data_IF_158290337023
#
_entry.id   IF_158290337023
#
_cell.length_a   1.000
_cell.length_b   1.000
_cell.length_c   1.000
_cell.angle_alpha   90.00
_cell.angle_beta   90.00
_cell.angle_gamma   90.00
#
_symmetry.space_group_name_H-M   'P 1'
#
loop_
_entity.id
_entity.type
_entity.pdbx_description
1 polymer ?
#
# COMPACT_ATOMS: atom_id res chain seq x y z
N UNK A 1 -1.83 4.52 -48.97
CA UNK A 1 -2.58 5.64 -47.77
C UNK A 1 -2.10 6.56 -47.53
N UNK A 2 -2.59 7.64 -47.39
CA UNK A 2 -1.49 9.16 -47.23
C UNK A 2 -1.27 9.51 -45.79
N UNK A 3 -1.04 10.03 -45.37
CA UNK A 3 -0.65 10.70 -44.19
C UNK A 3 -2.06 11.40 -43.60
N UNK A 4 -2.87 11.84 -44.25
CA UNK A 4 -4.28 12.31 -43.70
C UNK A 4 -5.35 11.78 -43.73
N UNK A 5 -5.21 10.24 -44.05
CA UNK A 5 -5.87 9.11 -43.87
C UNK A 5 -5.44 8.46 -42.62
N UNK A 6 -4.22 8.41 -42.14
CA UNK A 6 -4.12 7.78 -41.37
C UNK A 6 -3.66 8.75 -40.26
N UNK A 7 -3.93 10.01 -40.41
CA UNK A 7 -3.98 10.90 -38.68
C UNK A 7 -5.70 10.99 -38.40
N UNK A 8 -6.58 10.71 -39.16
CA UNK A 8 -8.24 10.55 -39.12
C UNK A 8 -8.10 9.18 -38.78
N UNK A 9 -7.90 7.99 -39.12
CA UNK A 9 -8.24 6.97 -38.23
C UNK A 9 -7.56 7.05 -36.83
N UNK A 10 -6.25 7.25 -36.45
CA UNK A 10 -5.82 7.39 -35.29
C UNK A 10 -6.54 7.88 -34.52
N UNK A 11 -6.81 9.07 -34.90
CA UNK A 11 -8.04 10.18 -34.26
C UNK A 11 -9.45 9.99 -33.57
N UNK A 12 -9.51 8.93 -34.51
CA UNK A 12 -11.60 8.29 -34.28
C UNK A 12 -10.78 6.79 -33.42
N UNK A 13 -9.93 6.36 -33.81
CA UNK A 13 -9.28 5.51 -32.84
C UNK A 13 -9.17 5.39 -30.90
N UNK A 14 -8.65 6.95 -31.24
CA UNK A 14 -8.55 7.60 -29.76
C UNK A 14 -9.20 8.28 -29.45
N UNK A 15 -10.25 8.44 -29.94
CA UNK A 15 -11.40 9.31 -29.12
C UNK A 15 -12.24 8.19 -28.76
N UNK A 16 -12.53 6.90 -29.73
CA UNK A 16 -13.32 6.33 -29.22
C UNK A 16 -12.98 5.13 -28.03
N UNK A 17 -11.85 5.21 -27.62
CA UNK A 17 -10.91 4.48 -26.82
C UNK A 17 -11.05 5.63 -25.25
N UNK A 18 -10.56 6.74 -25.65
CA UNK A 18 -10.65 8.07 -24.72
C UNK A 18 -12.61 7.82 -24.00
N UNK A 19 -13.29 8.11 -24.92
CA UNK A 19 -14.83 7.73 -24.84
C UNK A 19 -14.90 6.71 -23.70
N UNK A 20 -14.86 5.78 -23.95
CA UNK A 20 -14.93 4.17 -22.84
C UNK A 20 -14.14 4.08 -21.66
N UNK A 21 -13.05 5.14 -21.87
CA UNK A 21 -12.43 4.91 -20.52
C UNK A 21 -12.75 6.19 -19.67
N UNK A 22 -12.95 6.92 -19.78
CA UNK A 22 -13.87 8.18 -19.22
C UNK A 22 -15.19 7.73 -18.93
N UNK A 23 -16.31 6.96 -19.19
CA UNK A 23 -17.34 6.70 -18.91
C UNK A 23 -17.17 5.84 -17.78
N UNK A 24 -16.38 4.97 -17.34
CA UNK A 24 -16.38 4.64 -15.74
C UNK A 24 -16.09 5.58 -14.65
N UNK A 25 -14.89 6.40 -15.16
CA UNK A 25 -14.41 7.74 -14.40
C UNK A 25 -15.42 8.77 -14.48
N UNK A 26 -16.32 8.86 -15.46
CA UNK A 26 -17.27 9.83 -15.32
C UNK A 26 -18.40 9.51 -14.32
N UNK A 27 -18.84 7.98 -14.45
CA UNK A 27 -19.74 7.70 -13.63
C UNK A 27 -19.74 7.90 -11.84
N UNK A 28 -18.19 7.74 -11.49
CA UNK A 28 -17.69 7.57 -10.14
C UNK A 28 -17.25 9.50 -9.72
N UNK A 29 -17.47 9.92 -10.53
CA UNK A 29 -16.75 11.58 -10.56
C UNK A 29 -18.60 12.11 -10.39
N UNK A 30 -19.00 11.80 -11.16
CA UNK A 30 -20.82 12.45 -10.96
C UNK A 30 -21.47 11.23 -9.81
N UNK A 31 -21.04 10.32 -9.52
CA UNK A 31 -21.81 9.85 -8.03
C UNK A 31 -20.99 10.89 -6.34
N UNK A 32 -19.41 10.79 -6.43
CA UNK A 32 -18.58 11.69 -5.72
C UNK A 32 -19.85 13.12 -5.29
N UNK A 33 -19.93 13.64 -6.92
CA UNK A 33 -20.47 15.17 -7.07
C UNK A 33 -21.88 15.05 -6.05
N UNK A 34 -22.84 13.64 -6.36
CA UNK A 34 -24.24 13.73 -5.90
C UNK A 34 -23.55 13.37 -4.11
N UNK A 35 -22.84 12.92 -3.65
CA UNK A 35 -22.62 12.92 -2.08
C UNK A 35 -21.87 13.96 -1.96
N UNK A 36 -21.65 15.25 -2.29
CA UNK A 36 -21.41 16.41 -2.00
C UNK A 36 -21.86 17.28 -0.72
N UNK A 37 -21.19 17.33 0.43
CA UNK A 37 -21.95 18.36 1.30
C UNK A 37 -21.88 16.96 2.57
N UNK A 38 -22.10 15.85 2.03
CA UNK A 38 -22.72 14.98 3.22
C UNK A 38 -21.54 14.07 3.61
N UNK A 39 -21.44 14.02 5.58
CA UNK A 39 -20.03 13.77 6.06
C UNK A 39 -20.07 12.37 5.61
N UNK A 40 -18.41 11.95 5.49
CA UNK A 40 -17.95 10.94 5.15
C UNK A 40 -18.23 9.45 6.00
N UNK A 41 -18.56 9.41 7.18
CA UNK A 41 -19.77 8.11 7.75
C UNK A 41 -20.90 8.12 7.40
N UNK A 42 -21.75 9.08 7.09
CA UNK A 42 -23.02 9.10 6.18
C UNK A 42 -22.58 8.03 4.91
N UNK A 43 -21.32 8.92 4.09
CA UNK A 43 -21.39 7.97 3.03
C UNK A 43 -20.91 6.72 3.03
N UNK A 44 -20.26 6.02 3.72
CA UNK A 44 -19.41 5.26 4.12
C UNK A 44 -20.48 4.09 4.09
N UNK A 45 -21.79 4.72 4.20
CA UNK A 45 -23.18 3.44 4.57
C UNK A 45 -24.02 3.22 3.50
N UNK A 46 -23.66 4.61 2.28
CA UNK A 46 -24.93 4.54 1.13
C UNK A 46 -24.06 3.69 -0.12
N UNK A 47 -24.83 2.17 -0.18
CA UNK A 47 -24.51 1.45 -0.79
C UNK A 47 -25.31 1.70 -1.96
N UNK A 48 -25.86 2.68 -2.57
CA UNK A 48 -26.03 2.91 -3.87
C UNK A 48 -24.74 3.91 -4.43
N UNK A 49 -23.90 4.58 -3.86
CA UNK A 49 -22.80 5.22 -4.16
C UNK A 49 -22.22 3.99 -4.20
N UNK A 50 -22.11 3.23 -2.95
CA UNK A 50 -20.65 2.45 -3.38
C UNK A 50 -20.83 1.27 -4.60
N UNK A 51 -22.40 1.11 -4.54
CA UNK A 51 -22.38 0.24 -5.67
C UNK A 51 -22.11 0.84 -7.16
N UNK A 52 -21.88 2.18 -7.59
CA UNK A 52 -21.48 2.55 -8.69
C UNK A 52 -19.49 2.43 -8.62
N UNK A 53 -18.88 3.18 -7.39
CA UNK A 53 -17.94 2.56 -7.48
C UNK A 53 -17.47 1.12 -7.34
N UNK A 54 -18.06 0.02 -6.95
CA UNK A 54 -18.15 -1.01 -7.23
C UNK A 54 -17.71 -1.82 -9.11
N UNK A 55 -19.09 -0.91 -9.54
CA UNK A 55 -18.98 -1.51 -11.20
C UNK A 55 -18.07 -0.83 -11.88
N UNK A 56 -16.86 0.06 -11.14
CA UNK A 56 -16.06 0.34 -11.89
C UNK A 56 -15.12 -0.77 -12.30
N UNK A 57 -15.09 -1.62 -11.44
CA UNK A 57 -14.28 -2.97 -11.72
C UNK A 57 -14.75 -4.25 -12.18
N UNK A 58 -13.70 -4.37 -12.83
CA UNK A 58 -13.48 -5.70 -13.81
C UNK A 58 -13.60 -6.89 -12.14
N UNK A 59 -14.15 -7.30 -11.73
CA UNK A 59 -14.11 -8.73 -11.06
C UNK A 59 -14.86 -9.92 -10.97
N UNK A 60 -13.72 -10.82 -10.53
CA UNK A 60 -14.56 -12.47 -10.76
C UNK A 60 -15.15 -12.14 -9.38
N UNK A 61 -16.74 -12.20 -9.56
CA UNK A 61 -17.92 -11.71 -8.04
C UNK A 61 -18.01 -13.36 -7.53
N UNK A 62 -17.65 -14.87 -7.79
CA UNK A 62 -17.50 -16.01 -7.22
C UNK A 62 -16.51 -15.96 -6.48
N UNK A 63 -15.54 -14.94 -6.11
CA UNK A 63 -14.72 -15.10 -4.94
C UNK A 63 -14.93 -13.72 -4.43
N UNK A 64 -15.29 -13.91 -2.94
CA UNK A 64 -14.89 -13.05 -2.23
C UNK A 64 -13.06 -12.36 -1.85
N UNK A 65 -12.83 -11.72 -2.22
CA UNK A 65 -11.39 -11.14 -2.28
C UNK A 65 -11.35 -10.40 -0.88
N UNK A 66 -10.87 -10.97 0.03
CA UNK A 66 -10.43 -10.00 1.54
C UNK A 66 -9.24 -9.81 1.51
N UNK A 67 -7.99 -9.71 0.26
CA UNK A 67 -6.57 -10.02 0.79
C UNK A 67 -6.23 -8.85 -0.24
N UNK A 68 -6.74 -7.69 0.03
CA UNK A 68 -6.50 -6.76 -0.81
C UNK A 68 -4.92 -5.60 -0.21
N UNK A 69 -4.98 -5.96 0.77
CA UNK A 69 -3.37 -5.73 1.19
C UNK A 69 -1.96 -6.13 0.94
N UNK A 70 -2.56 -7.36 -0.02
CA UNK A 70 -1.05 -7.58 -0.66
C UNK A 70 -1.14 -7.15 -2.35
N UNK A 71 -2.04 -7.10 -2.70
CA UNK A 71 -2.28 -6.16 -4.19
C UNK A 71 -3.93 -5.74 -4.51
N UNK A 72 -4.24 -5.09 -5.08
CA UNK A 72 -5.70 -4.61 -5.25
C UNK A 72 -5.84 -4.60 -7.27
N UNK A 73 -7.17 -5.24 -7.50
CA UNK A 73 -7.27 -4.87 -9.24
C UNK A 73 -7.66 -3.45 -9.53
N UNK A 74 -7.05 -2.78 -10.25
CA UNK A 74 -7.11 -1.86 -10.63
C UNK A 74 -8.86 -1.31 -11.48
N UNK A 75 -9.49 -0.44 -10.94
CA UNK A 75 -10.53 0.21 -12.02
C UNK A 75 -10.43 -0.21 -13.43
N UNK A 76 -11.57 -0.50 -13.88
CA UNK A 76 -11.23 -0.36 -15.62
C UNK A 76 -10.80 0.62 -16.10
N UNK A 77 -11.06 1.90 -15.65
CA UNK A 77 -10.32 3.21 -16.58
C UNK A 77 -8.82 3.21 -16.45
N UNK A 78 -8.69 2.93 -15.19
CA UNK A 78 -7.05 2.66 -15.11
C UNK A 78 -6.30 1.33 -16.12
N UNK A 79 -7.18 0.50 -15.92
CA UNK A 79 -6.51 -1.16 -16.65
C UNK A 79 -7.12 -0.53 -18.08
N UNK A 80 -7.72 0.20 -18.61
CA UNK A 80 -7.77 -0.03 -19.71
C UNK A 80 -6.42 1.15 -20.40
N UNK A 81 -6.42 2.19 -19.45
CA UNK A 81 -5.07 2.84 -19.93
C UNK A 81 -4.03 2.41 -19.79
N UNK A 82 -3.93 1.79 -19.24
CA UNK A 82 -2.23 0.69 -19.07
C UNK A 82 -2.34 -0.23 -20.37
N UNK A 83 -3.65 -0.67 -21.11
CA UNK A 83 -3.45 -1.80 -21.81
C UNK A 83 -3.24 -0.61 -23.33
N UNK A 84 -3.76 0.70 -23.56
CA UNK A 84 -3.85 1.56 -24.20
C UNK A 84 -2.43 2.11 -24.74
N UNK A 85 -1.45 2.41 -23.59
CA UNK A 85 -0.16 2.90 -23.50
C UNK A 85 0.70 1.38 -23.88
N UNK A 86 0.26 0.35 -23.12
CA UNK A 86 1.20 -0.72 -23.64
C UNK A 86 1.02 -1.31 -25.01
N UNK A 87 0.03 -0.96 -26.13
CA UNK A 87 -0.32 -1.12 -27.67
C UNK A 87 0.45 0.15 -27.84
N UNK A 88 0.64 1.43 -27.50
CA UNK A 88 1.04 2.64 -27.78
C UNK A 88 2.37 2.25 -27.93
N UNK A 89 3.38 2.08 -27.07
CA UNK A 89 4.34 1.56 -26.90
C UNK A 89 5.09 0.46 -27.75
N UNK A 90 4.38 -0.55 -27.94
CA UNK A 90 4.74 -1.59 -28.93
C UNK A 90 3.91 -1.14 -30.55
N UNK A 91 4.07 -0.09 -31.49
CA UNK A 91 3.89 0.43 -32.10
C UNK A 91 5.32 1.19 -32.70
N UNK A 92 6.01 1.63 -31.61
CA UNK A 92 7.04 2.48 -31.98
C UNK A 92 8.43 2.46 -30.37
N UNK A 93 8.37 1.66 -30.28
CA UNK A 93 9.23 1.54 -28.56
C UNK A 93 9.92 2.61 -28.06
N UNK A 94 10.59 3.25 -28.90
CA UNK A 94 11.72 4.38 -28.58
C UNK A 94 11.04 5.58 -28.74
N UNK A 95 10.09 5.43 -29.77
CA UNK A 95 9.69 6.88 -30.13
C UNK A 95 8.56 7.32 -28.83
N UNK A 96 7.92 6.18 -28.37
CA UNK A 96 6.29 6.83 -27.92
C UNK A 96 6.60 6.48 -26.61
N UNK A 97 7.99 5.93 -26.13
CA UNK A 97 8.31 6.08 -24.73
C UNK A 97 8.83 7.13 -24.19
N UNK A 98 9.70 7.61 -25.26
CA UNK A 98 10.16 8.97 -24.61
C UNK A 98 9.63 10.30 -24.60
N UNK A 99 7.88 9.79 -25.46
CA UNK A 99 6.75 10.92 -25.56
C UNK A 99 6.29 10.84 -24.02
N UNK A 100 6.16 9.44 -23.86
CA UNK A 100 5.05 9.06 -22.71
C UNK A 100 6.38 9.58 -21.32
N UNK A 101 7.62 9.21 -21.29
CA UNK A 101 8.60 9.76 -20.43
C UNK A 101 8.24 11.24 -20.10
N UNK A 102 8.38 12.07 -21.52
CA UNK A 102 8.11 13.29 -21.11
C UNK A 102 7.14 13.88 -20.11
N UNK A 103 6.13 13.01 -20.24
CA UNK A 103 4.80 12.98 -19.25
C UNK A 103 4.62 12.76 -17.75
N UNK A 104 5.71 11.76 -17.79
CA UNK A 104 6.24 11.68 -16.25
C UNK A 104 6.19 12.59 -15.30
N UNK A 105 7.04 13.71 -16.20
CA UNK A 105 7.04 15.13 -14.59
C UNK A 105 5.61 15.73 -14.30
N UNK A 106 4.87 15.29 -15.01
CA UNK A 106 3.07 15.94 -14.58
C UNK A 106 2.53 14.68 -13.88
N UNK A 107 2.28 13.63 -14.18
CA UNK A 107 2.25 12.36 -12.88
C UNK A 107 2.80 12.48 -11.46
N UNK A 108 4.50 13.07 -11.69
CA UNK A 108 4.68 12.99 -10.38
C UNK A 108 4.75 14.45 -9.30
N UNK A 109 4.20 15.75 -10.12
CA UNK A 109 3.71 16.62 -9.37
C UNK A 109 2.29 16.71 -9.06
N UNK A 110 1.66 15.71 -9.83
CA UNK A 110 -0.18 15.39 -9.58
C UNK A 110 0.29 14.21 -8.20
N UNK A 111 0.90 13.19 -8.42
CA UNK A 111 1.62 12.53 -6.88
C UNK A 111 1.61 13.13 -5.57
N UNK A 112 2.95 14.66 -6.03
CA UNK A 112 3.51 15.05 -4.64
C UNK A 112 2.44 15.89 -4.23
N UNK A 113 1.57 17.30 -5.20
CA UNK A 113 -0.26 17.47 -4.85
C UNK A 113 -1.31 16.66 -3.58
N UNK A 114 -1.17 15.82 -4.37
CA UNK A 114 -2.36 14.34 -3.58
C UNK A 114 -1.33 14.14 -2.25
N UNK A 115 -0.30 13.96 -2.16
CA UNK A 115 0.59 13.24 -1.11
C UNK A 115 1.26 14.29 -0.08
N UNK A 116 1.26 15.31 -0.43
CA UNK A 116 1.92 16.55 0.18
C UNK A 116 3.28 16.94 0.37
N UNK A 117 3.91 16.67 -0.52
CA UNK A 117 5.01 17.23 -0.46
C UNK A 117 5.74 17.90 -1.92
N UNK A 118 7.02 18.02 -2.04
CA UNK A 118 7.63 18.42 -3.21
C UNK A 118 8.22 17.48 -4.35
N UNK A 119 7.48 17.65 -5.51
CA UNK A 119 8.09 16.77 -7.01
C UNK A 119 9.33 15.95 -6.65
N UNK A 120 9.86 17.32 -6.41
CA UNK A 120 11.51 16.99 -5.87
C UNK A 120 12.07 15.90 -5.22
N UNK A 121 10.92 15.56 -4.27
CA UNK A 121 11.18 14.60 -3.12
C UNK A 121 10.28 13.35 -3.48
N UNK A 122 9.93 13.19 -4.49
CA UNK A 122 9.73 11.49 -4.66
C UNK A 122 9.86 11.39 -6.24
N UNK A 123 10.35 10.03 -5.73
CA UNK A 123 10.42 8.66 -7.66
C UNK A 123 10.01 7.83 -7.70
N UNK A 124 9.27 7.88 -8.72
CA UNK A 124 8.38 6.62 -8.94
C UNK A 124 9.42 5.51 -9.19
N UNK A 125 9.06 4.41 -8.61
CA UNK A 125 9.56 3.40 -8.38
C UNK A 125 8.41 1.74 -8.78
N UNK A 126 8.93 0.84 -8.83
CA UNK A 126 7.94 -0.24 -9.01
C UNK A 126 7.35 -0.67 -7.81
N UNK A 127 7.59 -0.52 -6.64
CA UNK A 127 6.80 -1.10 -5.51
C UNK A 127 7.36 -0.50 -4.15
N UNK A 128 7.18 -0.27 -3.21
CA UNK A 128 7.37 -0.37 -1.65
C UNK A 128 8.52 -0.63 -1.42
N UNK A 129 8.73 -2.57 -1.77
CA UNK A 129 10.14 -3.10 -1.87
C UNK A 129 11.81 -2.20 -2.19
N UNK A 130 11.28 -1.87 -3.59
CA UNK A 130 12.34 -0.88 -4.42
C UNK A 130 12.70 0.31 -3.72
N UNK A 131 11.36 0.72 -3.59
CA UNK A 131 11.53 1.96 -2.41
C UNK A 131 12.45 2.36 -1.46
N UNK A 132 11.82 0.90 -0.58
CA UNK A 132 12.75 1.20 0.82
C UNK A 132 14.16 0.24 0.84
N UNK A 133 14.45 -0.43 -0.14
CA UNK A 133 15.80 -1.26 -0.56
C UNK A 133 16.51 -0.06 -1.05
N UNK A 134 16.30 0.58 -1.69
CA UNK A 134 17.05 2.11 -2.35
C UNK A 134 17.32 2.72 -0.75
N UNK A 135 16.67 2.99 0.32
CA UNK A 135 17.41 3.66 1.08
C UNK A 135 17.89 2.96 2.19
N UNK A 136 17.10 1.27 2.41
CA UNK A 136 17.87 0.54 3.23
C UNK A 136 19.64 0.10 2.30
N UNK A 137 19.36 -0.30 0.96
CA UNK A 137 21.07 -0.32 0.58
C UNK A 137 22.09 0.62 0.29
N UNK A 138 21.24 1.55 0.01
CA UNK A 138 21.81 2.87 -0.27
C UNK A 138 22.39 4.01 1.12
N UNK A 139 22.44 3.41 2.16
CA UNK A 139 22.60 4.17 3.13
C UNK A 139 24.44 3.48 3.11
N UNK A 140 25.30 4.42 3.72
CA UNK A 140 26.67 4.85 3.54
C UNK A 140 26.66 3.85 5.83
N UNK A 141 26.69 2.82 5.64
CA UNK A 141 26.47 2.31 7.57
C UNK A 141 27.82 1.70 7.63
N UNK A 142 28.56 1.46 9.01
CA UNK A 142 29.95 1.06 9.27
C UNK A 142 29.58 -0.36 10.19
N UNK A 143 30.42 -1.45 10.06
CA UNK A 143 30.09 -1.76 11.08
C UNK A 143 30.42 -1.55 12.53
N UNK A 144 29.14 -2.13 13.20
CA UNK A 144 28.61 -1.88 14.82
C UNK A 144 28.02 -0.82 14.86
N UNK A 145 27.69 0.21 13.81
CA UNK A 145 25.87 0.90 13.21
C UNK A 145 24.97 -0.10 13.58
N UNK A 146 23.69 0.45 14.10
CA UNK A 146 22.53 -0.44 14.78
C UNK A 146 21.33 0.10 13.70
N UNK A 147 21.03 -0.79 13.64
CA UNK A 147 19.54 -0.44 12.63
C UNK A 147 18.38 -1.31 13.60
N UNK A 148 17.79 0.05 13.97
CA UNK A 148 16.54 -0.39 14.89
C UNK A 148 15.41 -0.79 14.16
N UNK A 149 14.78 -1.55 14.31
CA UNK A 149 13.25 -1.92 13.84
C UNK A 149 12.21 -3.02 14.41
N UNK A 150 10.64 -2.99 13.79
CA UNK A 150 10.20 -3.94 14.49
C UNK A 150 10.03 -5.39 13.97
N UNK A 151 9.48 -5.98 14.78
CA UNK A 151 8.81 -8.07 14.28
C UNK A 151 8.19 -8.05 13.60
N UNK A 152 7.61 -6.87 13.72
CA UNK A 152 5.93 -7.05 12.66
C UNK A 152 6.58 -5.53 11.07
N UNK A 153 7.53 -5.25 11.06
CA UNK A 153 7.95 -4.75 9.79
C UNK A 153 7.86 -6.00 8.67
N UNK A 154 7.42 -5.25 7.46
CA UNK A 154 7.51 -6.39 6.24
C UNK A 154 8.58 -7.43 5.87
N UNK A 155 8.00 -8.88 5.88
CA UNK A 155 9.62 -9.52 5.86
C UNK A 155 10.44 -9.68 4.92
N UNK A 156 10.26 -8.78 3.75
CA UNK A 156 11.37 -8.53 2.80
C UNK A 156 12.73 -7.46 3.17
N UNK A 157 11.85 -6.47 3.90
CA UNK A 157 12.69 -5.42 4.24
C UNK A 157 13.40 -5.86 5.81
N UNK A 158 12.95 -6.80 6.79
CA UNK A 158 13.73 -7.53 7.83
C UNK A 158 15.03 -8.29 6.78
N UNK A 159 14.30 -9.37 5.79
CA UNK A 159 15.28 -9.71 5.48
C UNK A 159 16.77 -9.33 4.84
N UNK A 160 16.22 -7.96 3.82
CA UNK A 160 17.20 -6.63 3.72
C UNK A 160 18.35 -6.61 4.95
N UNK A 161 17.70 -6.66 5.81
CA UNK A 161 18.51 -5.74 7.04
C UNK A 161 19.42 -7.02 7.73
N UNK A 162 18.65 -8.17 7.79
CA UNK A 162 19.57 -9.39 7.31
C UNK A 162 20.94 -9.69 6.59
N UNK A 163 20.59 -9.72 5.26
CA UNK A 163 21.62 -9.23 4.25
C UNK A 163 22.87 -8.37 4.65
N UNK A 164 22.76 -7.21 5.20
CA UNK A 164 23.41 -6.30 5.20
C UNK A 164 24.18 -6.77 6.84
N UNK A 165 23.32 -7.08 7.76
CA UNK A 165 24.15 -7.26 8.72
C UNK A 165 25.05 -8.64 8.68
N UNK A 166 25.15 -9.41 8.07
CA UNK A 166 25.85 -10.94 6.78
C UNK A 166 26.76 -10.34 6.35
N UNK A 167 26.31 -8.88 5.64
CA UNK A 167 27.72 -8.26 4.40
C UNK A 167 28.50 -7.16 5.21
N UNK A 168 28.30 -6.44 5.69
CA UNK A 168 28.01 -4.93 6.09
C UNK A 168 28.57 -5.14 8.04
N UNK A 169 28.16 -6.33 8.11
CA UNK A 169 28.59 -6.29 9.86
C UNK A 169 27.80 -5.36 10.65
N UNK A 170 26.24 -4.39 10.40
CA UNK A 170 26.03 -3.60 11.11
C UNK A 170 25.12 -4.84 12.00
N UNK A 171 24.70 -3.95 12.67
CA UNK A 171 23.23 -5.16 14.22
C UNK A 171 22.58 -4.39 14.11
N UNK A 172 21.40 -5.74 14.05
CA UNK A 172 19.69 -5.34 13.71
C UNK A 172 19.01 -5.79 14.83
N UNK A 173 18.52 -4.67 15.67
CA UNK A 173 17.37 -5.13 16.69
C UNK A 173 16.04 -5.06 16.44
N UNK A 174 15.58 -6.20 16.62
CA UNK A 174 14.00 -5.99 16.06
C UNK A 174 12.88 -5.75 17.70
N UNK A 175 12.34 -4.73 17.91
CA UNK A 175 12.07 -5.00 19.06
C UNK A 175 10.56 -5.28 18.74
N UNK A 176 10.16 -6.33 20.25
CA UNK A 176 8.61 -6.84 20.44
C UNK A 176 7.97 -6.05 20.66
N UNK A 177 6.68 -5.89 20.24
CA UNK A 177 5.50 -5.77 21.66
C UNK A 177 4.50 -6.31 21.18
N UNK A 178 3.05 -6.32 22.26
CA UNK A 178 2.15 -6.64 22.11
C UNK A 178 0.65 -6.11 21.09
N UNK A 179 0.23 -6.93 20.40
CA UNK A 179 -1.03 -6.06 19.26
C UNK A 179 -2.42 -6.43 20.20
N UNK A 180 -3.38 -5.66 20.43
CA UNK A 180 -3.22 -4.22 19.80
C UNK A 180 -2.43 -3.53 20.94
N UNK A 181 -1.52 -2.71 20.68
CA UNK A 181 -0.65 -1.96 21.05
C UNK A 181 -1.15 -0.25 21.10
N UNK A 182 -1.12 0.34 22.56
CA UNK A 182 -0.80 1.34 22.37
C UNK A 182 -0.06 2.60 21.78
N UNK A 183 -0.13 3.79 21.12
CA UNK A 183 0.69 4.59 20.69
C UNK A 183 1.73 5.04 21.67
N UNK A 184 1.51 5.38 22.94
CA UNK A 184 2.28 5.67 23.38
C UNK A 184 3.24 4.49 24.44
N UNK A 185 2.43 3.29 24.36
CA UNK A 185 3.59 2.10 24.12
C UNK A 185 4.68 2.23 23.34
N UNK A 186 4.40 2.04 22.54
CA UNK A 186 4.96 1.79 21.36
C UNK A 186 6.10 2.92 20.88
N UNK A 187 5.94 4.29 21.24
CA UNK A 187 6.77 4.88 21.64
C UNK A 187 7.97 5.08 22.21
N UNK A 188 7.35 5.16 23.80
CA UNK A 188 8.25 3.98 24.96
C UNK A 188 9.30 3.04 24.82
N UNK A 189 8.24 2.11 23.96
CA UNK A 189 9.50 1.16 23.47
C UNK A 189 10.16 1.02 22.49
N UNK A 190 10.05 1.84 21.78
CA UNK A 190 10.94 1.85 20.45
C UNK A 190 12.15 3.21 21.34
N UNK A 191 11.63 4.27 21.85
CA UNK A 191 12.60 4.73 22.64
C UNK A 191 13.67 4.13 23.07
N UNK A 192 12.86 3.32 24.55
CA UNK A 192 13.85 3.20 25.26
C UNK A 192 14.99 2.39 24.56
N UNK A 193 14.24 1.43 23.37
CA UNK A 193 15.67 0.57 22.25
C UNK A 193 16.72 1.46 21.54
N UNK A 194 16.56 2.30 21.35
CA UNK A 194 17.70 2.82 20.97
C UNK A 194 18.80 3.38 21.68
N UNK A 195 20.02 3.43 21.20
CA UNK A 195 21.37 3.48 21.94
C UNK A 195 22.18 4.62 20.67
N UNK A 196 23.20 4.68 21.66
CA UNK A 196 24.07 5.90 20.73
C UNK A 196 25.06 5.13 19.10
N UNK A 197 24.74 3.73 19.05
CA UNK A 197 24.68 2.74 18.13
C UNK A 197 24.20 2.54 17.08
N UNK A 198 22.52 3.45 17.33
CA UNK A 198 21.38 3.49 16.47
C UNK A 198 21.63 4.35 15.55
N UNK A 199 21.44 3.93 14.08
CA UNK A 199 22.05 4.99 12.80
C UNK A 199 20.81 5.11 12.20
N UNK A 200 19.75 3.88 12.49
CA UNK A 200 18.71 3.86 11.47
C UNK A 200 17.41 3.66 12.24
N UNK A 201 16.54 4.23 12.21
CA UNK A 201 14.62 3.45 12.26
C UNK A 201 14.23 3.54 11.16
N UNK A 202 13.67 2.09 11.32
CA UNK A 202 13.15 1.51 10.28
C UNK A 202 11.94 1.08 10.89
N UNK A 203 10.66 1.83 10.57
CA UNK A 203 9.40 1.19 10.89
C UNK A 203 8.25 1.16 9.84
N UNK A 204 7.09 0.36 9.93
CA UNK A 204 6.05 0.62 9.28
C UNK A 204 4.62 1.67 9.89
N UNK A 205 4.33 2.27 8.99
CA UNK A 205 3.52 3.55 9.44
C UNK A 205 2.35 2.88 9.93
N UNK A 206 1.83 1.95 9.14
CA UNK A 206 0.79 0.63 9.27
C UNK A 206 1.51 -0.96 9.06
N UNK A 207 1.56 -1.44 9.89
CA UNK A 207 1.67 -3.09 9.92
C UNK A 207 0.77 -3.54 8.82
N UNK A 208 1.38 -4.51 8.45
CA UNK A 208 1.07 -5.36 7.06
C UNK A 208 -0.10 -6.79 7.81
N UNK A 209 0.51 -6.72 8.81
CA UNK A 209 -0.32 -7.84 9.48
C UNK A 209 -1.80 -7.55 10.18
N UNK A 210 -1.23 -6.65 11.51
CA UNK A 210 -2.34 -6.89 12.62
C UNK A 210 -3.06 -5.07 12.11
N UNK A 211 -2.40 -4.51 10.93
CA UNK A 211 -2.86 -3.35 10.82
C UNK A 211 -2.68 -2.00 11.98
N UNK A 212 -1.77 -2.26 12.56
CA UNK A 212 -1.51 -1.44 14.44
C UNK A 212 -0.51 -0.48 13.17
N UNK A 213 -1.25 0.54 13.92
CA UNK A 213 -0.48 2.07 13.33
C UNK A 213 0.64 2.66 14.53
N UNK A 214 1.70 3.00 13.62
CA UNK A 214 2.52 3.66 14.43
C UNK A 214 2.64 5.40 14.87
N UNK A 215 2.86 6.18 16.11
CA UNK A 215 3.59 7.07 16.22
C UNK A 215 4.53 7.44 15.39
N UNK A 216 4.43 7.44 14.39
CA UNK A 216 5.29 7.51 12.95
C UNK A 216 6.62 9.32 13.25
N UNK A 217 5.36 10.28 12.99
CA UNK A 217 5.62 11.62 13.38
C UNK A 217 6.47 11.84 14.20
N UNK A 218 6.09 10.93 15.81
CA UNK A 218 6.91 11.40 16.80
C UNK A 218 7.67 10.54 16.96
N UNK A 219 7.98 9.62 16.20
CA UNK A 219 9.60 8.40 16.10
C UNK A 219 10.38 9.05 15.32
N UNK A 220 9.61 9.79 14.39
CA UNK A 220 10.90 10.42 12.99
C UNK A 220 11.36 11.90 14.22
N UNK A 221 10.57 12.30 14.77
CA UNK A 221 11.16 13.66 15.58
C UNK A 221 12.41 12.95 16.01
N UNK A 222 11.93 12.53 17.18
CA UNK A 222 13.26 11.99 18.28
C UNK A 222 14.11 11.11 17.59
N UNK A 223 13.97 10.56 16.39
CA UNK A 223 15.24 10.26 15.73
C UNK A 223 15.94 11.19 14.99
N UNK A 224 15.13 12.31 14.30
CA UNK A 224 15.95 13.10 14.21
C UNK A 224 17.09 13.84 14.79
N UNK A 225 16.24 14.15 16.25
CA UNK A 225 17.03 15.29 17.59
C UNK A 225 18.51 13.94 18.09
N UNK A 226 18.63 12.47 17.70
CA UNK A 226 19.39 11.73 18.08
C UNK A 226 20.32 11.86 16.44
N UNK A 227 20.27 12.23 16.01
CA UNK A 227 20.95 11.93 14.45
C UNK A 227 20.71 10.71 13.83
N UNK A 228 19.48 9.92 14.42
CA UNK A 228 19.02 8.80 13.96
C UNK A 228 18.31 8.99 12.27
N UNK A 229 18.87 8.15 11.14
CA UNK A 229 17.94 8.31 10.06
C UNK A 229 16.78 7.26 9.98
N UNK A 230 15.77 8.04 9.71
CA UNK A 230 14.19 7.63 9.59
C UNK A 230 13.78 6.83 8.22
N UNK A 231 13.53 5.84 8.23
CA UNK A 231 12.48 5.00 7.01
C UNK A 231 11.68 4.89 7.48
N UNK A 232 10.24 4.97 6.95
CA UNK A 232 9.11 4.54 6.86
C UNK A 232 8.44 3.52 5.54
N UNK A 233 7.97 2.36 6.06
CA UNK A 233 7.02 1.82 5.40
C UNK A 233 5.95 1.90 5.12
N UNK A 234 5.51 2.97 4.32
CA UNK A 234 3.97 3.26 4.48
C UNK A 234 3.04 3.05 3.36
N UNK A 235 3.76 1.68 2.54
CA UNK A 235 2.71 0.81 1.83
C UNK A 235 1.26 0.41 2.24
N UNK A 236 0.94 0.16 3.80
CA UNK A 236 -0.17 0.50 4.08
C UNK A 236 -0.95 2.02 4.62
N UNK A 237 -0.75 2.89 4.19
CA UNK A 237 -1.17 4.05 4.60
C UNK A 237 -1.28 5.17 3.25
N UNK A 238 -0.05 4.80 2.11
CA UNK A 238 -0.49 6.00 1.54
C UNK A 238 -2.23 5.47 0.64
N UNK A 239 -2.57 6.96 0.48
CA UNK A 239 -3.77 6.68 -0.17
C UNK A 239 -5.13 5.63 0.65
N UNK A 240 -4.76 5.43 1.83
CA UNK A 240 -5.62 4.63 2.14
C UNK A 240 -6.57 5.57 3.41
N UNK A 241 -5.20 6.09 4.08
CA UNK A 241 -6.54 7.63 4.87
C UNK A 241 -5.74 8.77 5.27
N UNK A 242 -6.75 9.46 5.31
CA UNK A 242 -5.67 11.29 5.03
C UNK A 242 -4.45 11.05 6.06
N UNK A 243 -3.35 11.96 4.94
CA UNK A 243 -2.54 12.33 5.75
C UNK A 243 -1.48 12.80 4.47
N UNK A 244 -0.31 14.03 4.82
CA UNK A 244 0.50 14.41 3.95
C UNK A 244 2.01 13.49 4.24
N UNK A 245 2.62 13.47 3.16
CA UNK A 245 4.28 12.76 3.43
C UNK A 245 4.89 13.22 4.05
N UNK A 246 4.73 14.69 3.75
CA UNK A 246 5.49 15.96 4.91
C UNK A 246 5.33 15.60 6.42
N UNK A 247 3.89 15.46 6.82
CA UNK A 247 3.49 14.70 8.11
C UNK A 247 4.15 14.07 8.88
N UNK A 248 4.56 13.13 8.20
CA UNK A 248 5.60 12.43 8.92
C UNK A 248 6.71 12.44 9.01
N UNK A 249 7.92 13.59 8.54
CA UNK A 249 8.57 14.19 9.45
C UNK A 249 9.77 13.16 9.07
N UNK A 250 9.88 11.85 8.32
CA UNK A 250 10.58 11.02 7.78
C UNK A 250 11.94 11.42 6.77
N UNK A 251 13.05 10.73 6.53
CA UNK A 251 13.90 10.98 5.50
C UNK A 251 13.78 10.34 4.56
N UNK A 252 13.12 8.91 4.77
CA UNK A 252 12.40 8.39 3.60
C UNK A 252 11.55 7.41 3.77
N UNK A 253 10.73 7.66 3.21
CA UNK A 253 9.18 6.58 3.18
C UNK A 253 8.91 6.24 1.56
N UNK A 254 8.73 4.76 1.90
CA UNK A 254 8.31 3.57 0.44
C UNK A 254 6.80 3.08 0.60
N UNK A 255 6.15 3.08 -0.46
CA UNK A 255 5.06 3.10 -0.90
C UNK A 255 4.53 2.36 -2.01
N UNK A 256 3.83 0.86 -2.25
CA UNK A 256 3.23 0.52 -3.64
C UNK A 256 1.86 1.33 -3.74
N UNK A 257 1.40 1.81 -4.97
CA UNK A 257 0.88 2.34 -5.57
C UNK A 257 -0.19 1.77 -5.90
N UNK A 258 -0.07 0.63 -6.19
CA UNK A 258 -0.83 -0.87 -6.94
C UNK A 258 -1.87 -1.61 -5.76
N UNK A 259 -1.36 -0.71 -4.29
CA UNK A 259 -2.24 -1.44 -3.08
C UNK A 259 -3.56 -0.24 -2.77
N UNK A 260 -3.67 0.61 -2.33
CA UNK A 260 -4.81 1.52 -1.73
C UNK A 260 -5.29 2.50 -3.14
N UNK A 261 -3.81 2.94 -3.55
CA UNK A 261 -4.07 3.91 -4.89
C UNK A 261 -5.00 3.23 -5.98
N UNK A 262 -4.80 1.78 -6.19
CA UNK A 262 -5.24 0.96 -7.07
C UNK A 262 -4.85 1.47 -8.73
N UNK A 263 -3.59 1.85 -8.33
CA UNK A 263 -2.51 1.98 -10.01
C UNK A 263 -2.45 0.07 -10.26
N UNK A 264 -1.70 0.28 -11.42
CA UNK A 264 -1.51 -0.66 -12.39
C UNK A 264 -0.29 -1.38 -11.40
N UNK A 265 0.10 -2.97 -11.08
CA UNK A 265 0.46 -3.46 -10.60
C UNK A 265 2.29 -3.08 -11.49
N UNK A 266 3.18 -2.97 -10.77
CA UNK A 266 4.40 -2.62 -10.96
C UNK A 266 4.47 -0.99 -10.55
N UNK A 267 3.89 -0.41 -9.70
CA UNK A 267 4.04 0.93 -9.70
C UNK A 267 4.24 0.89 -7.81
N UNK A 268 5.05 1.99 -7.60
CA UNK A 268 5.69 2.34 -6.32
C UNK A 268 5.97 3.78 -6.48
N UNK A 269 6.41 4.68 -5.05
CA UNK A 269 6.66 5.72 -5.17
C UNK A 269 7.79 5.66 -3.84
N UNK A 270 8.86 6.28 -3.76
CA UNK A 270 9.96 6.66 -3.10
C UNK A 270 10.13 8.41 -2.98
N UNK A 271 9.45 8.58 -1.28
CA UNK A 271 9.98 10.22 -0.68
C UNK A 271 11.20 9.98 -0.18
N UNK A 272 11.76 11.01 0.00
CA UNK A 272 12.97 11.14 0.22
C UNK A 272 13.28 12.84 1.17
N UNK A 273 13.60 13.11 2.28
CA UNK A 273 13.04 14.63 2.08
C UNK A 273 14.87 15.13 1.57
N UNK A 274 14.27 16.20 0.72
CA UNK A 274 15.30 17.00 0.03
C UNK A 274 16.67 16.72 0.37
N UNK A 275 16.73 17.67 1.34
CA UNK A 275 18.42 17.46 2.04
C UNK A 275 19.04 16.26 2.29
N UNK A 276 18.06 14.86 1.99
CA UNK A 276 18.70 13.61 2.17
C UNK A 276 18.92 12.63 1.13
N UNK A 277 18.37 13.49 -0.03
CA UNK A 277 18.57 12.99 -1.25
C UNK A 277 20.15 12.28 -1.92
N UNK A 278 20.88 12.81 -1.29
CA UNK A 278 22.66 13.32 -1.39
C UNK A 278 23.36 11.85 -0.74
N UNK A 279 22.29 11.41 0.63
CA UNK A 279 22.99 10.34 1.42
C UNK A 279 22.58 9.05 1.06
N UNK A 280 22.06 8.79 -0.09
CA UNK A 280 21.54 7.70 -0.14
C UNK A 280 22.38 6.92 -2.02
N UNK A 281 22.39 5.92 -2.09
CA UNK A 281 23.68 5.50 -3.29
C UNK A 281 21.82 4.98 -4.01
N UNK A 282 21.82 4.85 -5.18
CA UNK A 282 20.48 4.54 -6.09
C UNK A 282 21.11 2.78 -6.05
N UNK A 283 19.99 2.45 -6.52
CA UNK A 283 20.00 0.72 -7.00
C UNK A 283 20.83 1.01 -7.76
N UNK A 284 20.59 0.83 -9.02
CA UNK A 284 21.03 1.16 -10.21
C UNK A 284 22.17 2.60 -10.23
N UNK A 285 23.42 2.37 -10.87
CA UNK A 285 24.27 3.80 -11.14
C UNK A 285 23.62 4.55 -12.06
N UNK A 286 23.67 5.66 -11.33
CA UNK A 286 23.43 7.13 -11.92
C UNK A 286 24.64 8.01 -11.93
N UNK A 287 24.25 9.00 -13.09
CA UNK A 287 25.39 9.72 -12.99
C UNK A 287 25.63 10.79 -11.51
N UNK A 288 27.20 11.17 -11.84
CA UNK A 288 27.07 11.78 -10.77
C UNK A 288 26.87 13.46 -10.44
N UNK A 289 26.48 13.63 -11.52
CA UNK A 289 25.96 15.05 -11.78
C UNK A 289 24.25 14.74 -11.23
N UNK A 290 23.63 13.90 -11.37
CA UNK A 290 22.54 13.57 -10.50
C UNK A 290 22.21 13.20 -9.13
N UNK A 291 24.10 13.29 -7.98
CA UNK A 291 23.97 13.11 -6.79
C UNK A 291 22.57 13.49 -5.98
N UNK A 292 22.07 15.06 -6.61
CA UNK A 292 21.09 15.70 -5.25
C UNK A 292 19.76 15.28 -6.26
N UNK A 293 19.74 14.45 -7.64
CA UNK A 293 18.17 15.10 -8.27
C UNK A 293 17.94 13.65 -7.94
N UNK A 294 16.51 13.74 -7.38
CA UNK A 294 15.42 12.37 -6.66
C UNK A 294 15.16 11.44 -7.77
N UNK A 295 15.65 11.93 -9.27
CA UNK A 295 15.39 10.82 -10.84
C UNK A 295 16.76 9.96 -10.66
N UNK A 296 17.94 10.25 -9.83
CA UNK A 296 18.93 9.44 -9.75
C UNK A 296 18.01 7.43 -8.93
N UNK A 297 17.11 7.95 -8.48
CA UNK A 297 16.29 6.55 -7.53
C UNK A 297 15.27 5.63 -8.72
N UNK A 298 15.25 6.63 -10.27
CA UNK A 298 14.39 5.81 -11.38
C UNK A 298 15.35 5.57 -12.31
N UNK A 299 16.53 5.07 -11.88
CA UNK A 299 17.77 4.82 -12.96
C UNK A 299 17.32 3.19 -13.23
N UNK A 300 16.84 2.64 -14.36
CA UNK A 300 16.46 0.97 -14.02
C UNK A 300 16.58 0.74 -15.62
N UNK A 301 17.27 1.24 -16.30
CA UNK A 301 17.07 0.46 -18.02
C UNK A 301 15.93 0.88 -18.96
N UNK A 302 16.13 -0.13 -19.62
CA UNK A 302 15.04 -0.72 -20.51
C UNK A 302 13.77 -1.35 -19.89
N UNK A 303 12.66 -0.45 -19.82
CA UNK A 303 11.42 -1.36 -19.04
C UNK A 303 10.37 -0.25 -19.67
N UNK A 304 8.73 -1.00 -19.70
CA UNK A 304 7.90 -0.34 -19.52
C UNK A 304 7.38 0.79 -18.72
N UNK A 305 7.02 1.99 -19.49
CA UNK A 305 6.41 2.90 -18.71
C UNK A 305 4.77 2.71 -18.59
N UNK A 306 4.45 2.27 -19.23
CA UNK A 306 2.91 1.73 -19.14
C UNK A 306 2.09 2.10 -18.10
N UNK A 307 2.67 1.51 -17.18
CA UNK A 307 1.94 0.83 -15.50
C UNK A 307 2.06 2.62 -15.07
N UNK A 308 3.22 2.93 -14.88
CA UNK A 308 3.44 4.15 -14.71
C UNK A 308 3.01 5.67 -15.09
N UNK A 309 2.27 5.67 -16.11
CA UNK A 309 1.87 6.40 -16.99
C UNK A 309 0.63 6.59 -16.71
N UNK A 310 -0.24 5.43 -16.28
CA UNK A 310 -1.94 5.10 -15.95
C UNK A 310 -1.88 5.17 -14.53
N UNK A 311 -1.03 5.75 -13.85
CA UNK A 311 -0.88 6.29 -12.17
C UNK A 311 -2.09 7.37 -12.40
N UNK A 312 -2.24 8.57 -13.74
CA UNK A 312 -3.09 9.82 -13.45
C UNK A 312 -4.22 9.40 -13.45
N UNK A 313 -4.99 8.01 -14.07
CA UNK A 313 -5.84 7.79 -13.83
C UNK A 313 -6.42 7.14 -12.39
N UNK A 314 -5.56 6.72 -12.31
CA UNK A 314 -5.62 5.80 -10.37
C UNK A 314 -5.65 7.45 -9.64
N UNK A 315 -4.76 7.94 -9.63
CA UNK A 315 -5.57 9.31 -9.23
C UNK A 315 -6.61 10.28 -9.29
N UNK A 316 -6.89 10.35 -10.37
CA UNK A 316 -7.77 10.91 -10.73
C UNK A 316 -9.77 10.38 -10.09
N UNK A 317 -9.31 8.86 -10.17
CA UNK A 317 -10.34 7.65 -9.82
C UNK A 317 -10.37 8.06 -7.94
N UNK A 318 -9.28 8.04 -7.63
CA UNK A 318 -8.54 7.86 -5.81
C UNK A 318 -9.59 9.30 -5.67
N UNK A 319 -9.22 10.69 -6.58
CA UNK A 319 -9.72 12.00 -6.36
C UNK A 319 -11.67 11.97 -6.29
N UNK A 320 -12.06 11.20 -7.11
CA UNK A 320 -13.53 11.13 -7.41
C UNK A 320 -14.18 10.71 -6.23
N UNK A 321 -13.04 9.76 -5.56
CA UNK A 321 -14.02 8.85 -4.38
C UNK A 321 -13.88 10.17 -3.08
N UNK A 322 -12.49 10.83 -2.88
CA UNK A 322 -12.15 11.16 -1.63
C UNK A 322 -11.09 10.34 -0.98
N UNK A 323 -10.56 10.75 -0.35
CA UNK A 323 -9.69 10.37 0.70
C UNK A 323 -10.46 9.83 1.98
N UNK A 324 -10.92 10.81 2.33
CA UNK A 324 -11.82 11.03 3.45
C UNK A 324 -13.21 9.91 3.24
N UNK A 325 -13.85 9.87 2.51
CA UNK A 325 -15.08 8.63 2.41
C UNK A 325 -14.96 7.31 1.79
N UNK A 326 -13.18 7.19 1.56
CA UNK A 326 -12.65 5.86 1.33
C UNK A 326 -12.08 5.33 2.24
N UNK A 327 -11.31 6.26 3.42
CA UNK A 327 -11.06 6.01 4.50
C UNK A 327 -12.31 5.52 5.61
N UNK A 328 -12.83 6.05 5.28
CA UNK A 328 -14.72 6.28 6.13
C UNK A 328 -15.60 4.68 6.13
N UNK A 329 -15.26 4.55 4.55
CA UNK A 329 -15.49 3.23 3.83
C UNK A 329 -14.86 2.04 4.34
N UNK A 330 -13.59 2.01 4.57
CA UNK A 330 -12.73 1.22 4.77
C UNK A 330 -12.99 0.63 6.29
N UNK A 331 -12.88 1.54 7.14
CA UNK A 331 -13.24 1.58 8.77
C UNK A 331 -14.73 1.37 8.40
N UNK A 332 -15.52 1.26 7.93
CA UNK A 332 -17.04 0.75 8.30
C UNK A 332 -17.08 -0.87 7.71
N UNK A 333 -16.53 -0.97 6.72
CA UNK A 333 -16.03 -2.36 6.45
C UNK A 333 -15.66 -3.54 7.26
N UNK A 334 -14.96 -2.22 8.05
CA UNK A 334 -13.62 -3.40 9.04
C UNK A 334 -14.77 -3.55 10.39
N UNK A 335 -15.27 -2.44 10.48
CA UNK A 335 -16.14 -2.27 12.20
C UNK A 335 -17.13 -3.74 11.98
N UNK A 336 -17.76 -3.61 10.25
CA UNK A 336 -19.06 -4.54 10.26
C UNK A 336 -19.15 -5.96 10.67
N UNK A 337 -17.54 -6.16 10.17
CA UNK A 337 -17.21 -8.01 10.77
C UNK A 337 -16.75 -7.86 12.15
N UNK A 338 -16.11 -7.04 12.67
CA UNK A 338 -15.56 -6.94 13.65
C UNK A 338 -16.48 -6.79 14.82
N UNK A 339 -17.17 -6.23 14.50
CA UNK A 339 -18.05 -5.89 15.84
C UNK A 339 -19.24 -7.13 16.12
N UNK A 340 -19.72 -8.00 15.24
CA UNK A 340 -20.38 -9.11 14.86
C UNK A 340 -19.00 -10.27 15.73
N UNK A 341 -18.09 -10.21 15.08
CA UNK A 341 -17.32 -11.20 15.64
C UNK A 341 -16.35 -11.13 17.43
N UNK A 342 -16.32 -10.07 17.55
CA UNK A 342 -15.29 -9.50 18.74
C UNK A 342 -16.04 -10.52 20.02
N UNK A 343 -17.06 -11.27 20.00
CA UNK A 343 -17.92 -11.40 21.43
C UNK A 343 -18.15 -12.86 21.34
N UNK A 344 -17.79 -13.45 19.74
CA UNK A 344 -17.81 -14.84 19.44
C UNK A 344 -16.75 -15.69 20.32
N UNK A 345 -17.21 -16.78 21.25
CA UNK A 345 -16.80 -17.57 21.88
C UNK A 345 -15.43 -17.99 20.61
N UNK A 346 -14.16 -18.14 21.04
CA UNK A 346 -12.74 -18.57 20.32
C UNK A 346 -12.19 -18.10 19.55
N UNK A 347 -13.30 -17.17 19.26
CA UNK A 347 -12.66 -15.60 18.09
C UNK A 347 -11.64 -14.65 18.69
N UNK A 348 -10.67 -14.39 18.36
CA UNK A 348 -9.43 -13.44 18.84
C UNK A 348 -9.02 -12.28 17.83
N UNK A 349 -9.57 -11.50 18.19
CA UNK A 349 -9.08 -10.10 16.74
C UNK A 349 -8.11 -8.86 17.56
N UNK A 350 -6.85 -9.56 16.61
CA UNK A 350 -5.23 -9.21 17.00
C UNK A 350 -5.39 -7.16 16.76
N UNK A 351 -6.09 -6.42 16.01
CA UNK A 351 -5.90 -5.62 15.68
C UNK A 351 -6.97 -4.57 16.45
N UNK A 352 -6.08 -3.35 16.74
CA UNK A 352 -7.01 -2.24 17.25
C UNK A 352 -8.19 -1.86 16.69
N UNK A 353 -9.56 -1.50 17.59
CA UNK A 353 -10.76 -1.46 16.94
C UNK A 353 -11.14 0.26 17.55
N UNK A 354 -10.13 0.66 18.53
CA UNK A 354 -10.03 2.04 19.00
C UNK A 354 -10.60 3.45 17.81
N UNK A 355 -10.97 3.79 17.91
CA UNK A 355 -11.41 5.21 16.38
C UNK A 355 -10.19 5.93 16.51
N UNK A 356 -9.38 6.10 14.90
CA UNK A 356 -8.49 6.75 14.40
C UNK A 356 -7.44 5.99 14.72
N UNK A 357 -7.50 4.68 15.04
CA UNK A 357 -6.11 3.37 15.13
C UNK A 357 -6.66 2.13 14.05
N UNK A 358 -7.80 2.29 13.25
CA UNK A 358 -7.61 1.27 12.17
C UNK A 358 -8.58 1.74 11.08
N UNK A 359 -8.53 1.16 9.81
CA UNK A 359 -8.82 1.32 8.42
C UNK A 359 -9.82 0.13 8.14
N UNK A 360 -9.00 -0.14 6.97
CA UNK A 360 -9.12 -1.35 6.04
C UNK A 360 -8.32 -2.50 6.18
N UNK A 361 -7.46 -2.28 7.27
CA UNK A 361 -6.75 -3.81 7.74
C UNK A 361 -7.28 -4.58 8.97
N UNK A 362 -7.62 -5.54 8.90
CA UNK A 362 -7.59 -5.99 10.56
C UNK A 362 -7.53 -7.86 10.27
N UNK A 363 -7.05 -8.44 11.60
CA UNK A 363 -6.24 -10.02 11.79
C UNK A 363 -7.24 -10.22 12.91
N UNK A 364 -7.85 -11.63 12.75
CA UNK A 364 -8.63 -12.66 13.39
C UNK A 364 -8.07 -13.85 12.94
N UNK A 365 -8.46 -14.88 14.43
CA UNK A 365 -8.09 -16.07 14.53
C UNK A 365 -9.35 -16.90 15.12
N UNK A 366 -8.96 -17.57 15.38
CA UNK A 366 -9.99 -19.03 16.09
C UNK A 366 -9.23 -19.93 16.92
N UNK A 367 -9.26 -19.72 18.10
CA UNK A 367 -8.39 -20.68 19.08
C UNK A 367 -8.77 -22.14 19.31
N UNK A 368 -7.22 -22.84 18.61
CA UNK A 368 -7.35 -24.37 18.31
C UNK A 368 -7.02 -24.34 16.96
N UNK A 369 -7.21 -23.12 15.93
CA UNK A 369 -7.16 -23.48 14.56
C UNK A 369 -5.94 -22.89 13.84
N UNK A 370 -5.30 -23.59 13.06
CA UNK A 370 -3.84 -23.03 12.72
C UNK A 370 -4.33 -22.08 11.32
N UNK A 371 -3.25 -21.51 10.94
CA UNK A 371 -3.58 -19.76 9.94
C UNK A 371 -3.93 -20.55 8.64
N UNK A 372 -2.96 -21.42 8.15
CA UNK A 372 -3.23 -22.14 6.85
C UNK A 372 -4.80 -23.26 7.44
N UNK A 373 -5.07 -24.05 7.76
CA UNK A 373 -6.78 -24.56 7.84
C UNK A 373 -7.30 -23.67 8.19
N UNK A 374 -8.06 -22.59 8.63
CA UNK A 374 -8.53 -21.50 8.54
C UNK A 374 -8.79 -21.16 7.00
N UNK A 375 -7.87 -20.70 6.33
CA UNK A 375 -7.79 -20.12 5.34
C UNK A 375 -8.27 -21.03 4.22
N UNK A 376 -7.95 -22.30 4.46
CA UNK A 376 -7.88 -23.51 3.50
C UNK A 376 -9.51 -23.96 3.42
N UNK A 377 -10.14 -23.56 4.94
CA UNK A 377 -11.37 -23.69 5.47
C UNK A 377 -12.22 -22.49 4.38
N UNK A 378 -11.76 -21.27 5.01
CA UNK A 378 -12.55 -20.10 4.33
C UNK A 378 -12.72 -20.38 2.70
N UNK A 379 -11.81 -20.56 2.20
CA UNK A 379 -11.25 -20.66 0.73
C UNK A 379 -12.43 -21.96 0.26
N UNK A 380 -12.12 -23.28 0.22
CA UNK A 380 -12.96 -24.45 0.20
C UNK A 380 -14.65 -24.10 0.20
N UNK A 381 -14.66 -23.94 1.14
CA UNK A 381 -16.29 -23.72 1.76
C UNK A 381 -16.87 -22.59 1.08
N UNK A 382 -16.45 -21.26 1.30
CA UNK A 382 -17.01 -19.98 1.27
C UNK A 382 -16.38 -19.02 0.03
N UNK A 383 -15.41 -20.03 -1.01
CA UNK A 383 -14.60 -19.02 -1.73
C UNK A 383 -13.96 -17.32 -0.76
N UNK A 384 -13.89 -17.52 0.46
CA UNK A 384 -13.20 -16.53 0.60
C UNK A 384 -11.54 -16.52 0.36
N UNK A 385 -10.69 -15.19 -0.01
CA UNK A 385 -9.62 -15.42 0.04
C UNK A 385 -9.02 -14.24 1.35
N UNK A 386 -8.10 -15.02 2.28
CA UNK A 386 -8.09 -14.02 3.30
C UNK A 386 -6.17 -14.27 3.14
N UNK A 387 -5.25 -14.09 4.24
CA UNK A 387 -4.06 -14.00 3.88
C UNK A 387 -3.19 -14.81 5.51
N UNK A 388 -3.56 -15.79 5.55
CA UNK A 388 -2.81 -16.99 6.27
C UNK A 388 -1.66 -15.96 7.07
N UNK A 389 -1.25 -15.58 7.97
CA UNK A 389 -0.07 -15.44 8.45
C UNK A 389 1.12 -16.39 9.34
N UNK A 390 1.44 -17.65 8.50
CA UNK A 390 2.00 -18.56 8.76
C UNK A 390 3.23 -17.89 8.66
N UNK A 391 4.20 -18.27 10.01
CA UNK A 391 5.88 -18.43 9.90
C UNK A 391 6.52 -19.03 8.24
N UNK A 392 6.39 -17.62 7.44
CA UNK A 392 6.31 -18.23 5.89
C UNK A 392 7.88 -18.03 5.89
N UNK A 393 8.52 -18.09 4.47
CA UNK A 393 10.16 -18.49 4.34
C UNK A 393 10.84 -17.39 5.25
N UNK A 394 9.98 -16.57 5.30
CA UNK A 394 10.87 -15.31 6.18
C UNK A 394 10.96 -15.68 7.66
N UNK A 395 11.59 -16.44 8.36
CA UNK A 395 11.86 -16.75 9.76
C UNK A 395 12.21 -15.24 10.97
N UNK A 396 12.10 -14.52 10.09
CA UNK A 396 12.19 -12.91 10.94
C UNK A 396 10.99 -12.41 11.47
N UNK A 397 9.49 -13.18 11.06
CA UNK A 397 8.84 -12.85 11.65
C UNK A 397 7.69 -13.97 12.55
N UNK A 398 7.99 -13.99 13.49
CA UNK A 398 8.35 -15.07 14.58
C UNK A 398 6.24 -14.10 15.37
N UNK A 399 5.10 -14.83 14.83
CA UNK A 399 4.39 -14.53 15.47
C UNK A 399 3.73 -15.87 16.67
N UNK A 400 3.02 -15.16 17.74
CA UNK A 400 2.06 -16.17 18.43
C UNK A 400 0.60 -16.10 17.92
N UNK A 401 0.53 -15.19 16.91
CA UNK A 401 -0.81 -15.17 17.09
C UNK A 401 -0.98 -16.10 15.31
N UNK A 402 -2.07 -16.47 15.51
CA UNK A 402 -2.95 -17.69 14.70
C UNK A 402 -3.95 -16.79 14.22
N UNK A 403 -3.90 -17.07 12.43
CA UNK A 403 -5.37 -16.47 11.59
C UNK A 403 -5.08 -15.93 10.77
N UNK A 404 -6.08 -14.87 9.99
CA UNK A 404 -6.00 -15.07 8.89
C UNK A 404 -6.29 -13.01 9.45
N UNK A 405 -5.52 -12.44 7.88
CA UNK A 405 -5.50 -10.92 7.95
C UNK A 405 -6.85 -10.41 6.99
N UNK A 406 -7.57 -9.89 6.86
CA UNK A 406 -8.78 -9.46 6.34
C UNK A 406 -8.52 -8.08 5.65
N UNK A 407 -8.54 -7.52 4.52
CA UNK A 407 -8.68 -6.43 3.86
C UNK A 407 -9.40 -6.24 3.16
N UNK A 408 -10.73 -5.67 3.50
CA UNK A 408 -11.89 -4.87 2.16
C UNK A 408 -11.36 -4.03 1.30
N UNK A 409 -11.66 -3.81 0.04
CA UNK A 409 -11.59 -2.61 -0.34
C UNK A 409 -12.60 -1.79 -0.95
N UNK A 410 -12.63 -0.68 -1.46
CA UNK A 410 -13.55 0.08 -1.96
C UNK A 410 -14.75 -0.49 -2.44
N UNK A 411 -14.35 -1.67 -3.10
CA UNK A 411 -15.15 -2.76 -4.01
C UNK A 411 -15.73 -3.73 -3.32
N UNK A 412 -15.31 -4.05 -1.98
CA UNK A 412 -16.18 -5.34 -1.03
C UNK A 412 -17.82 -4.73 -0.68
N UNK A 413 -18.79 -5.42 -1.31
CA UNK A 413 -19.70 -5.75 -0.74
C UNK A 413 -20.30 -6.03 0.73
N UNK A 414 -21.20 -5.73 1.05
CA UNK A 414 -21.64 -6.21 2.75
C UNK A 414 -21.86 -7.58 2.66
N UNK A 415 -22.33 -7.96 1.60
CA UNK A 415 -22.96 -9.45 1.90
C UNK A 415 -21.12 -10.14 1.55
N UNK A 416 -20.41 -9.72 0.95
CA UNK A 416 -18.67 -10.84 1.03
C UNK A 416 -18.73 -10.51 2.88
N UNK A 417 -18.81 -9.15 2.99
CA UNK A 417 -18.25 -9.48 5.05
C UNK A 417 -19.00 -9.95 5.60
N UNK A 418 -20.48 -10.03 5.34
CA UNK A 418 -21.30 -11.03 6.06
C UNK A 418 -21.23 -12.38 5.91
N UNK A 419 -20.83 -12.86 4.65
CA UNK A 419 -20.23 -13.84 4.29
C UNK A 419 -19.31 -14.40 5.53
N UNK A 420 -18.28 -13.59 5.17
CA UNK A 420 -17.32 -13.99 5.75
C UNK A 420 -17.22 -13.92 7.40
N UNK A 421 -18.15 -13.00 8.15
CA UNK A 421 -19.05 -13.00 9.60
C UNK A 421 -19.53 -14.66 9.81
N UNK A 422 -20.69 -15.11 8.76
CA UNK A 422 -20.66 -16.71 9.19
C UNK A 422 -19.92 -17.60 8.74
N UNK A 423 -19.13 -17.17 7.90
CA UNK A 423 -17.84 -18.48 7.98
C UNK A 423 -17.23 -18.00 9.24
N UNK A 424 -16.82 -17.52 9.60
CA UNK A 424 -15.81 -17.13 11.14
C UNK A 424 -16.86 -17.70 12.21
N UNK A 425 -17.96 -17.77 12.46
CA UNK A 425 -18.78 -17.84 12.97
C UNK A 425 -18.85 -19.70 13.20
N UNK A 426 -18.99 -20.21 11.75
CA UNK A 426 -19.23 -21.94 11.62
C UNK A 426 -18.37 -22.73 11.79
N UNK A 427 -16.60 -21.57 11.30
CA UNK A 427 -15.79 -22.58 11.76
C UNK A 427 -15.04 -22.26 13.73
N UNK A 428 -15.68 -21.41 14.44
CA UNK A 428 -15.52 -21.08 15.39
C UNK A 428 -16.17 -22.25 15.94
N UNK A 429 -17.37 -22.56 15.99
CA UNK A 429 -18.72 -23.92 16.45
C UNK A 429 -18.30 -24.85 16.05
N UNK A 430 -17.93 -25.26 14.73
CA UNK A 430 -17.90 -26.54 13.99
C UNK A 430 -16.02 -27.25 13.66
N UNK A 431 -15.48 -26.02 13.79
CA UNK A 431 -13.84 -26.44 13.44
C UNK A 431 -13.32 -26.35 11.84
N UNK A 432 -12.58 -26.69 11.85
CA UNK A 432 -12.04 -26.27 10.23
C UNK A 432 -11.70 -27.28 9.33
N UNK A 433 -12.18 -28.83 10.04
CA UNK A 433 -13.15 -29.97 9.24
C UNK A 433 -11.28 -30.33 9.08
N UNK A 434 -11.42 -31.82 8.60
CA UNK A 434 -10.45 -32.10 7.89
C UNK A 434 -10.46 -32.13 6.05
N UNK A 435 -9.90 -31.03 5.75
CA UNK A 435 -9.99 -30.77 4.39
C UNK A 435 -9.63 -32.41 3.78
#
# INVERSE_FOLDING_TARGET
>A
MNRRTFLRAGGVVGTSALVVARNGLREVEAAGAAVAGRSPDEIAQDELYWREIQEAFTLDRTISNLNNGNSCPSPRAVHEAFKRYSDIMNQAPVYYRGLIERNMETVRRKLAIEFGCDAEEIAITRNASESLQIAQDGLDLKPGDEVLTTHQDYPRMLTTWDQRQRRDKIKVTRVQFSVPAKQDDLYRTLEAAMTPQTKVLHICHVTNITGQLFPVQRLCRLARQRGITSIVDAAHSVAHFPFKLSELECDFAGTSLHKWLLAPHGTGLLYVRRDRIKDAWPLQAAAATQNDNIRKFEQVGTMSVAPKAAIAEALAFHQAIGIENKAARLRYLTTRWASQLKDVPRIKIHSSLEPGQYWGIGYVGVEGIEARALNDFLWNKYRIIGQAMTGGPYPAQQFDYRGTRITPNVYTTLEEIDTFVAAMKDVAKNGAGTA
#
